data_IF_262063678860
#
_entry.id   IF_262063678860
#
_cell.length_a   1.000
_cell.length_b   1.000
_cell.length_c   1.000
_cell.angle_alpha   90.00
_cell.angle_beta   90.00
_cell.angle_gamma   90.00
#
_symmetry.space_group_name_H-M   'P 1'
#
loop_
_entity.id
_entity.type
_entity.pdbx_description
1 polymer ?
#
# COMPACT_ATOMS: atom_id res chain seq x y z
N UNK A 1 -43.09 5.28 19.19
CA UNK A 1 -42.05 5.59 19.65
C UNK A 1 -41.39 6.53 18.50
N UNK A 2 -40.75 8.07 18.59
CA UNK A 2 -40.40 8.76 18.10
C UNK A 2 -39.21 8.49 17.46
N UNK A 3 -37.99 8.34 18.11
CA UNK A 3 -36.90 8.00 17.39
C UNK A 3 -36.13 6.32 17.56
N UNK A 4 -35.89 5.70 16.42
CA UNK A 4 -35.29 4.65 16.59
C UNK A 4 -33.74 4.77 16.58
N UNK A 5 -32.68 4.61 17.26
CA UNK A 5 -31.45 4.67 17.11
C UNK A 5 -30.86 3.18 16.75
N UNK A 6 -30.60 2.69 15.85
CA UNK A 6 -29.94 1.91 15.09
C UNK A 6 -28.05 2.33 15.49
N UNK A 7 -27.51 0.78 15.76
CA UNK A 7 -25.92 1.16 16.17
C UNK A 7 -26.22 -0.72 15.33
N UNK A 8 -25.22 -0.12 14.46
CA UNK A 8 -24.23 -1.64 14.32
C UNK A 8 -22.71 -1.84 14.35
N UNK A 9 -22.66 -3.20 14.89
CA UNK A 9 -21.35 -3.13 15.54
C UNK A 9 -20.61 -4.88 14.93
N UNK A 10 -19.52 -4.69 14.51
CA UNK A 10 -18.19 -5.71 14.22
C UNK A 10 -16.98 -5.41 14.40
N UNK A 11 -16.64 -6.48 15.91
CA UNK A 11 -15.45 -5.99 16.40
C UNK A 11 -15.09 -4.34 16.98
N UNK A 12 -16.04 -4.15 17.63
CA UNK A 12 -15.82 -2.78 18.30
C UNK A 12 -15.99 -2.63 19.62
N UNK A 13 -15.26 -3.72 20.40
CA UNK A 13 -15.05 -3.77 21.63
C UNK A 13 -14.61 -2.42 22.84
N UNK A 14 -13.58 -2.00 21.84
CA UNK A 14 -13.09 -0.79 22.36
C UNK A 14 -13.92 0.31 22.23
N UNK A 15 -14.88 0.21 21.85
CA UNK A 15 -15.88 1.69 21.86
C UNK A 15 -17.31 1.49 21.83
N UNK A 16 -18.20 0.62 21.33
CA UNK A 16 -19.13 -0.12 21.46
C UNK A 16 -19.97 1.12 22.97
N UNK A 17 -19.03 0.58 24.31
CA UNK A 17 -20.04 0.94 25.52
C UNK A 17 -19.96 2.39 25.38
N UNK A 18 -18.96 3.25 24.61
CA UNK A 18 -18.93 4.94 24.31
C UNK A 18 -19.79 5.24 23.23
N UNK A 19 -20.41 4.72 22.73
CA UNK A 19 -21.63 4.52 21.95
C UNK A 19 -22.84 4.73 22.35
N UNK A 20 -23.12 3.36 23.26
CA UNK A 20 -24.00 3.19 24.03
C UNK A 20 -24.53 4.30 24.82
N UNK A 21 -23.75 4.56 25.96
CA UNK A 21 -23.43 5.98 26.84
C UNK A 21 -24.04 7.03 25.93
N UNK A 22 -23.45 7.37 24.58
CA UNK A 22 -23.75 8.83 23.85
C UNK A 22 -25.51 8.73 23.81
N UNK A 23 -25.53 7.32 23.59
CA UNK A 23 -27.06 7.29 23.06
C UNK A 23 -28.68 7.33 24.22
N UNK A 24 -27.48 6.94 25.63
CA UNK A 24 -28.48 6.98 26.56
C UNK A 24 -28.33 8.30 27.35
N UNK A 25 -27.43 9.14 26.96
CA UNK A 25 -26.95 10.26 27.26
C UNK A 25 -28.14 11.52 27.04
N UNK A 26 -28.57 11.12 25.62
CA UNK A 26 -29.76 11.81 25.16
C UNK A 26 -30.81 12.40 25.74
N UNK A 27 -31.29 13.65 25.57
CA UNK A 27 -32.37 14.31 26.14
C UNK A 27 -33.41 14.89 25.55
N UNK A 28 -34.86 14.30 25.48
CA UNK A 28 -36.11 14.59 24.28
C UNK A 28 -36.93 14.37 25.51
N UNK A 29 -38.30 15.08 24.48
CA UNK A 29 -39.40 15.56 25.23
C UNK A 29 -40.26 14.57 24.83
N UNK A 30 -39.67 13.64 23.85
CA UNK A 30 -40.25 12.09 23.28
C UNK A 30 -39.78 10.79 23.71
N UNK A 31 -40.20 9.97 23.65
CA UNK A 31 -39.77 8.89 23.46
C UNK A 31 -39.09 8.03 22.62
N UNK A 32 -37.64 7.36 22.82
CA UNK A 32 -36.73 6.80 21.97
C UNK A 32 -36.39 5.46 22.31
N UNK A 33 -35.86 4.65 21.73
CA UNK A 33 -35.67 3.44 21.68
C UNK A 33 -34.10 2.83 20.88
N UNK A 34 -33.27 2.20 21.65
CA UNK A 34 -31.91 2.23 21.30
C UNK A 34 -31.81 0.96 20.91
N UNK A 35 -31.19 0.11 19.44
CA UNK A 35 -31.16 -0.93 19.18
C UNK A 35 -29.86 -1.27 18.26
N UNK A 36 -29.37 -2.04 19.03
CA UNK A 36 -27.89 -2.56 18.57
C UNK A 36 -27.86 -3.82 17.95
N UNK A 37 -26.97 -4.05 17.14
CA UNK A 37 -27.13 -5.04 16.33
C UNK A 37 -25.52 -5.58 16.21
N UNK A 38 -25.48 -6.51 16.25
CA UNK A 38 -23.97 -7.74 16.34
C UNK A 38 -24.01 -8.15 15.27
N UNK A 39 -23.15 -7.99 14.38
CA UNK A 39 -22.46 -8.88 13.24
C UNK A 39 -21.52 -10.11 12.95
N UNK A 40 -21.93 -10.93 14.17
CA UNK A 40 -21.21 -12.78 15.00
C UNK A 40 -19.56 -11.37 15.06
N UNK A 41 -19.76 -10.85 15.85
CA UNK A 41 -18.03 -10.40 16.58
C UNK A 41 -17.30 -11.53 17.27
N UNK A 42 -16.20 -11.76 17.30
CA UNK A 42 -15.20 -12.44 17.90
C UNK A 42 -14.41 -11.88 19.37
N UNK A 43 -14.64 -10.17 19.58
CA UNK A 43 -14.05 -9.97 20.85
C UNK A 43 -15.13 -9.43 21.65
N UNK A 44 -14.81 -8.71 22.61
CA UNK A 44 -15.59 -8.32 23.85
C UNK A 44 -16.83 -8.03 23.85
N UNK A 45 -17.13 -7.14 22.82
CA UNK A 45 -18.23 -6.23 22.38
C UNK A 45 -19.85 -7.01 22.51
N UNK A 46 -20.06 -7.54 22.46
CA UNK A 46 -21.25 -9.17 22.62
C UNK A 46 -21.19 -8.88 24.01
N UNK A 47 -20.51 -9.07 24.97
CA UNK A 47 -20.30 -8.91 26.20
C UNK A 47 -20.95 -7.50 26.41
N UNK A 48 -20.13 -7.10 26.87
CA UNK A 48 -20.17 -5.36 26.36
C UNK A 48 -21.87 -4.91 26.49
N UNK A 49 -22.22 -5.58 25.22
CA UNK A 49 -24.06 -5.06 24.86
C UNK A 49 -24.57 -5.59 25.52
N UNK A 50 -24.44 -7.24 26.08
CA UNK A 50 -25.72 -8.03 26.68
C UNK A 50 -25.38 -7.53 28.37
N UNK A 51 -24.01 -6.62 29.21
CA UNK A 51 -24.43 -6.03 30.01
C UNK A 51 -25.44 -5.05 29.80
N UNK A 52 -25.31 -3.67 28.90
CA UNK A 52 -26.33 -3.10 28.42
C UNK A 52 -27.64 -3.33 28.42
N UNK A 53 -28.02 -4.48 27.60
CA UNK A 53 -29.07 -4.97 27.65
C UNK A 53 -29.94 -5.10 28.86
N UNK A 54 -29.23 -5.71 29.92
CA UNK A 54 -29.94 -6.41 30.94
C UNK A 54 -29.62 -5.09 31.78
N UNK A 55 -28.90 -4.06 31.96
CA UNK A 55 -29.30 -2.90 32.57
C UNK A 55 -30.29 -2.07 32.34
N UNK A 56 -30.68 -1.81 30.72
CA UNK A 56 -31.94 -0.89 30.52
C UNK A 56 -32.56 -1.93 29.55
N UNK A 57 -33.23 -2.66 29.77
CA UNK A 57 -34.25 -3.31 29.17
C UNK A 57 -35.62 -3.16 28.77
N UNK A 58 -35.62 -2.12 28.70
CA UNK A 58 -36.92 -1.27 28.60
C UNK A 58 -36.78 -0.29 27.47
N UNK A 59 -35.25 -0.02 27.56
CA UNK A 59 -34.72 1.26 26.38
C UNK A 59 -33.63 0.77 25.01
N UNK A 60 -32.84 -0.53 25.56
CA UNK A 60 -32.02 -1.21 24.30
C UNK A 60 -32.56 -2.39 24.37
N UNK A 61 -32.72 -2.59 23.00
CA UNK A 61 -33.11 -3.72 21.94
C UNK A 61 -31.71 -4.64 21.40
N UNK A 62 -31.50 -5.47 21.68
CA UNK A 62 -30.12 -6.46 20.83
C UNK A 62 -30.63 -7.18 19.96
N UNK A 63 -29.81 -7.16 19.13
CA UNK A 63 -29.82 -8.49 18.29
C UNK A 63 -28.40 -9.09 18.00
N UNK A 64 -28.48 -10.28 17.42
CA UNK A 64 -27.49 -11.05 17.44
C UNK A 64 -27.44 -11.75 15.75
N UNK A 65 -26.58 -11.62 15.05
CA UNK A 65 -26.45 -12.27 13.87
C UNK A 65 -25.62 -13.49 14.17
N UNK A 66 -26.12 -15.02 13.40
CA UNK A 66 -24.89 -15.95 13.78
C UNK A 66 -23.73 -16.15 12.82
N UNK A 67 -23.41 -15.42 11.80
CA UNK A 67 -22.49 -14.87 11.16
C UNK A 67 -22.31 -14.02 10.79
N UNK A 68 -21.17 -13.32 10.24
CA UNK A 68 -20.95 -12.02 9.88
C UNK A 68 -21.76 -12.07 8.34
N UNK A 69 -22.66 -11.16 8.20
CA UNK A 69 -23.29 -11.07 6.73
C UNK A 69 -22.66 -9.72 5.92
N UNK A 70 -22.41 -8.93 6.67
CA UNK A 70 -21.52 -7.64 6.43
C UNK A 70 -22.46 -6.52 6.23
N UNK A 71 -21.84 -5.24 6.66
CA UNK A 71 -22.93 -3.72 6.73
C UNK A 71 -24.05 -3.57 6.14
N UNK A 72 -23.84 -4.23 5.13
CA UNK A 72 -25.54 -3.94 3.77
C UNK A 72 -26.58 -4.73 4.21
N UNK A 73 -26.02 -5.99 4.67
CA UNK A 73 -27.23 -7.32 4.33
C UNK A 73 -27.93 -6.52 6.27
N UNK A 74 -26.84 -6.18 7.17
CA UNK A 74 -26.84 -6.09 8.75
C UNK A 74 -27.55 -5.11 8.55
N UNK A 75 -27.68 -3.40 7.86
CA UNK A 75 -28.28 -2.43 7.96
C UNK A 75 -29.77 -2.77 7.21
N UNK A 76 -29.92 -3.48 6.05
CA UNK A 76 -30.75 -3.31 5.64
C UNK A 76 -32.01 -4.19 6.61
N UNK A 77 -31.78 -5.36 7.20
CA UNK A 77 -32.13 -5.98 7.99
C UNK A 77 -32.80 -5.78 9.35
N UNK A 78 -31.80 -4.89 10.07
CA UNK A 78 -31.84 -4.75 11.26
C UNK A 78 -33.06 -3.28 11.39
N UNK A 79 -32.98 -2.18 10.21
CA UNK A 79 -33.84 -1.25 9.99
C UNK A 79 -35.17 -1.89 10.19
N UNK A 80 -35.29 -2.78 9.87
CA UNK A 80 -37.23 -3.47 10.06
C UNK A 80 -37.61 -3.57 11.22
N UNK A 81 -36.41 -3.57 12.42
CA UNK A 81 -37.10 -3.74 13.31
C UNK A 81 -37.20 -2.66 14.39
N UNK A 82 -37.45 -1.39 13.73
CA UNK A 82 -37.41 0.09 13.74
C UNK A 82 -39.02 0.33 14.19
N UNK A 83 -39.49 0.85 15.10
CA UNK A 83 -40.86 1.36 15.59
C UNK A 83 -40.78 2.84 16.06
N UNK A 84 -39.59 3.15 15.71
CA UNK A 84 -39.62 5.11 15.80
C UNK A 84 -40.42 5.82 14.48
N UNK A 85 -40.72 7.08 14.64
CA UNK A 85 -40.90 7.39 13.30
C UNK A 85 -40.32 7.75 12.74
N UNK A 86 -38.65 8.29 13.36
CA UNK A 86 -37.61 8.35 12.40
C UNK A 86 -36.15 7.08 12.60
N UNK A 87 -35.44 7.03 11.77
CA UNK A 87 -34.46 6.33 12.28
C UNK A 87 -33.21 7.17 12.39
N UNK A 88 -32.38 7.08 13.61
CA UNK A 88 -30.74 7.92 13.91
C UNK A 88 -30.11 6.24 13.65
N UNK A 89 -29.17 7.03 13.09
CA UNK A 89 -27.64 6.06 12.67
C UNK A 89 -26.62 6.57 13.57
N UNK A 90 -25.89 5.27 14.08
CA UNK A 90 -24.65 5.84 14.32
C UNK A 90 -23.90 4.09 14.53
N UNK A 91 -22.66 4.37 13.98
CA UNK A 91 -21.98 3.02 14.02
C UNK A 91 -20.91 3.07 15.43
N UNK A 92 -20.94 1.62 15.69
CA UNK A 92 -20.38 1.18 16.72
C UNK A 92 -18.64 2.23 17.45
N UNK A 93 -18.29 2.57 16.79
CA UNK A 93 -16.81 2.96 16.32
C UNK A 93 -17.16 4.72 16.79
N UNK A 94 -18.15 5.38 16.41
CA UNK A 94 -18.42 6.58 16.51
C UNK A 94 -19.37 6.55 17.30
N UNK A 95 -19.56 7.90 18.06
CA UNK A 95 -20.53 8.76 19.37
C UNK A 95 -21.00 9.73 19.72
N UNK A 96 -22.11 10.44 19.94
CA UNK A 96 -22.71 11.32 20.06
C UNK A 96 -22.12 12.37 20.90
N UNK A 97 -21.61 14.01 20.95
CA UNK A 97 -21.24 14.67 21.98
C UNK A 97 -22.05 15.37 22.73
N UNK A 98 -23.17 16.08 21.59
CA UNK A 98 -24.53 16.72 21.84
C UNK A 98 -25.32 15.87 22.73
N UNK A 99 -25.86 16.07 23.62
CA UNK A 99 -26.88 15.39 24.46
C UNK A 99 -28.39 16.17 23.87
N UNK A 100 -29.20 17.05 23.44
CA UNK A 100 -29.53 17.59 22.93
C UNK A 100 -29.61 17.21 21.03
N UNK A 101 -28.76 16.73 20.32
CA UNK A 101 -28.72 15.97 19.42
C UNK A 101 -30.29 15.51 18.54
N UNK A 102 -30.75 14.56 19.24
CA UNK A 102 -32.17 14.17 18.38
C UNK A 102 -33.27 15.09 18.73
N UNK A 103 -33.15 15.82 19.64
CA UNK A 103 -33.87 16.61 20.12
C UNK A 103 -34.28 18.00 18.70
N UNK A 104 -32.77 18.24 18.59
CA UNK A 104 -32.73 19.52 17.24
C UNK A 104 -32.71 18.79 15.91
N UNK A 105 -32.57 17.29 15.54
CA UNK A 105 -32.50 17.09 14.34
C UNK A 105 -34.08 16.83 14.25
N UNK A 106 -35.09 16.26 15.14
CA UNK A 106 -36.65 16.03 14.72
C UNK A 106 -37.12 17.44 14.90
N UNK A 107 -36.50 18.18 16.03
CA UNK A 107 -37.32 19.66 15.41
C UNK A 107 -37.02 20.37 14.26
N UNK A 108 -36.16 20.02 13.46
CA UNK A 108 -35.51 20.44 12.57
C UNK A 108 -35.91 19.90 10.93
N UNK A 109 -36.58 18.78 11.37
CA UNK A 109 -37.25 17.79 10.65
C UNK A 109 -38.79 18.23 10.34
N UNK A 110 -39.20 18.57 11.41
CA UNK A 110 -40.74 18.87 11.64
C UNK A 110 -40.83 19.95 11.16
N UNK A 111 -40.01 20.99 11.32
CA UNK A 111 -40.38 22.43 10.14
C UNK A 111 -39.62 22.70 8.92
N UNK A 112 -38.99 21.53 8.67
CA UNK A 112 -38.58 21.71 7.19
C UNK A 112 -39.47 20.59 6.42
N UNK A 113 -40.71 20.76 5.83
CA UNK A 113 -41.58 20.03 5.41
C UNK A 113 -41.26 19.73 3.76
N UNK A 114 -40.33 20.12 3.21
CA UNK A 114 -39.22 19.07 2.29
C UNK A 114 -38.67 17.99 2.56
N UNK A 115 -38.06 18.10 3.87
CA UNK A 115 -37.20 17.09 4.14
C UNK A 115 -37.49 15.89 4.94
N UNK A 116 -37.37 15.05 4.68
CA UNK A 116 -37.40 13.92 5.73
C UNK A 116 -36.11 12.71 5.82
N UNK A 117 -35.14 13.87 5.89
CA UNK A 117 -33.60 13.34 6.19
C UNK A 117 -32.88 14.56 6.34
N UNK A 118 -31.73 14.43 7.85
CA UNK A 118 -31.39 15.49 8.15
C UNK A 118 -29.81 14.75 8.49
N UNK A 119 -29.07 15.85 9.19
CA UNK A 119 -27.39 15.28 8.85
C UNK A 119 -26.89 16.43 9.90
N UNK A 120 -26.38 16.47 10.52
CA UNK A 120 -25.51 17.59 11.56
C UNK A 120 -23.92 17.18 11.09
N UNK A 121 -23.13 18.42 11.64
CA UNK A 121 -22.10 18.90 11.14
C UNK A 121 -21.34 17.49 12.36
N UNK A 122 -19.89 17.17 12.34
CA UNK A 122 -19.36 16.73 13.33
C UNK A 122 -17.75 16.80 13.49
N UNK A 123 -17.17 16.49 14.29
CA UNK A 123 -15.58 16.29 14.60
C UNK A 123 -14.94 14.54 14.67
N UNK A 124 -13.87 15.25 14.00
CA UNK A 124 -12.87 13.73 13.85
C UNK A 124 -11.57 13.65 14.78
N UNK A 125 -11.73 12.59 15.49
CA UNK A 125 -10.90 12.02 16.54
C UNK A 125 -10.41 11.01 16.00
N UNK A 126 -8.73 10.92 16.51
CA UNK A 126 -7.81 9.37 16.23
C UNK A 126 -8.17 8.33 17.54
N UNK A 127 -7.84 7.21 17.56
CA UNK A 127 -7.97 5.72 18.03
C UNK A 127 -7.74 6.24 19.66
N UNK A 128 -7.23 7.06 19.99
CA UNK A 128 -7.15 7.76 21.45
C UNK A 128 -7.97 8.49 21.60
N UNK A 129 -8.90 8.86 20.93
CA UNK A 129 -10.16 10.11 21.25
C UNK A 129 -9.62 11.47 20.98
N UNK A 130 -8.31 11.28 20.85
CA UNK A 130 -7.56 13.23 20.73
C UNK A 130 -8.33 13.62 19.40
N UNK A 131 -8.87 14.76 19.27
CA UNK A 131 -9.56 15.94 18.21
C UNK A 131 -8.75 16.11 17.04
N UNK A 132 -8.77 15.55 16.08
CA UNK A 132 -7.94 16.22 14.27
C UNK A 132 -8.43 16.80 13.73
N UNK A 133 -9.81 16.93 13.79
CA UNK A 133 -10.29 18.32 12.95
C UNK A 133 -11.50 18.32 14.21
N UNK A 134 -12.28 19.78 13.78
CA UNK A 134 -13.56 19.73 14.35
C UNK A 134 -14.63 20.87 13.05
N UNK A 135 -15.72 20.82 13.38
CA UNK A 135 -16.43 21.10 12.24
C UNK A 135 -16.38 20.86 10.73
N UNK A 136 -16.24 19.83 10.54
CA UNK A 136 -15.40 19.50 9.51
C UNK A 136 -16.21 19.47 7.99
N UNK A 137 -17.68 19.77 8.00
CA UNK A 137 -18.09 19.97 6.98
C UNK A 137 -18.47 21.74 6.66
N UNK A 138 -18.38 22.19 8.09
CA UNK A 138 -18.26 23.83 8.05
C UNK A 138 -16.80 24.48 7.39
N UNK A 139 -16.19 23.65 7.88
CA UNK A 139 -14.60 24.54 7.58
C UNK A 139 -13.57 23.61 6.28
N UNK A 140 -14.96 22.69 5.58
CA UNK A 140 -14.42 22.51 4.83
C UNK A 140 -13.42 21.85 4.37
N UNK A 141 -12.83 20.88 5.31
CA UNK A 141 -11.90 19.65 5.38
C UNK A 141 -12.43 18.59 4.49
N UNK A 142 -14.14 18.55 4.38
CA UNK A 142 -14.39 17.36 3.76
C UNK A 142 -15.43 17.81 2.85
N UNK A 143 -15.57 18.03 1.58
CA UNK A 143 -17.07 19.19 1.11
C UNK A 143 -18.02 18.42 1.34
N UNK A 144 -19.01 19.63 1.58
CA UNK A 144 -20.58 19.15 2.10
C UNK A 144 -21.02 18.89 0.92
N UNK A 145 -21.98 17.68 0.82
CA UNK A 145 -23.03 17.31 -0.35
C UNK A 145 -24.28 17.37 0.29
N UNK A 146 -24.76 18.12 -0.68
CA UNK A 146 -26.06 19.04 -0.83
C UNK A 146 -26.90 18.39 -1.85
N UNK A 147 -26.49 17.60 -2.35
CA UNK A 147 -27.29 17.05 -3.61
C UNK A 147 -27.09 15.77 -4.55
N UNK A 148 -27.81 14.86 -5.43
CA UNK A 148 -27.49 13.84 -5.94
C UNK A 148 -26.39 14.21 -6.91
N UNK A 149 -26.33 15.04 -7.77
CA UNK A 149 -25.14 15.16 -8.51
C UNK A 149 -23.87 15.49 -7.86
N UNK A 150 -23.69 16.43 -7.09
CA UNK A 150 -22.56 16.02 -6.55
C UNK A 150 -22.33 14.91 -5.44
N UNK A 151 -23.27 14.54 -4.92
CA UNK A 151 -23.14 13.27 -4.66
C UNK A 151 -22.54 12.39 -5.46
N UNK A 152 -23.28 11.86 -6.60
CA UNK A 152 -22.76 11.27 -7.58
C UNK A 152 -21.54 11.59 -8.30
N UNK A 153 -20.99 12.72 -8.13
CA UNK A 153 -19.75 13.13 -8.99
C UNK A 153 -18.28 12.88 -8.06
N UNK A 154 -18.58 13.45 -6.68
CA UNK A 154 -17.23 13.38 -6.31
C UNK A 154 -17.87 12.51 -4.48
N UNK A 155 -18.36 11.09 -4.93
CA UNK A 155 -17.83 9.88 -3.74
C UNK A 155 -18.25 10.47 -2.69
N UNK A 156 -19.17 11.36 -2.15
CA UNK A 156 -18.67 11.72 -1.04
C UNK A 156 -19.56 11.26 0.40
N UNK A 157 -19.28 11.95 1.47
CA UNK A 157 -20.01 11.40 2.55
C UNK A 157 -20.56 12.45 3.27
N UNK A 158 -22.24 12.54 3.76
CA UNK A 158 -22.52 13.13 4.81
C UNK A 158 -22.49 12.74 6.07
N UNK A 159 -21.72 11.64 6.26
CA UNK A 159 -21.04 10.46 7.72
C UNK A 159 -22.60 10.35 8.32
N UNK A 160 -22.66 8.92 7.77
CA UNK A 160 -23.56 7.95 8.41
C UNK A 160 -24.34 8.20 9.47
N UNK A 161 -23.43 8.37 10.88
CA UNK A 161 -23.25 8.27 12.03
C UNK A 161 -23.78 9.54 12.69
N UNK A 162 -24.39 10.93 12.15
CA UNK A 162 -24.99 12.31 12.13
C UNK A 162 -26.89 11.76 11.59
N UNK A 163 -26.83 10.54 11.16
CA UNK A 163 -28.25 11.14 10.41
C UNK A 163 -29.41 10.50 10.87
N UNK A 164 -30.42 11.40 10.40
CA UNK A 164 -31.69 11.59 11.67
C UNK A 164 -32.78 10.86 10.19
N UNK A 165 -33.51 10.16 9.35
CA UNK A 165 -34.37 9.98 8.43
C UNK A 165 -35.76 9.19 8.91
N UNK A 166 -36.62 9.59 8.47
CA UNK A 166 -38.47 9.05 8.61
C UNK A 166 -37.93 7.35 8.22
N UNK A 167 -38.36 6.83 9.29
CA UNK A 167 -38.24 5.33 8.41
C UNK A 167 -38.79 5.21 7.96
N UNK A 168 -40.07 5.13 7.70
CA UNK A 168 -40.49 5.15 6.08
C UNK A 168 -39.89 5.08 4.78
N UNK A 169 -39.08 6.35 4.78
CA UNK A 169 -38.21 6.57 3.76
C UNK A 169 -37.06 6.06 3.84
N UNK A 170 -36.98 5.32 4.82
CA UNK A 170 -35.50 4.80 5.12
C UNK A 170 -35.78 3.54 4.35
N UNK A 171 -36.97 2.88 4.80
CA UNK A 171 -37.63 1.59 4.60
C UNK A 171 -37.56 1.48 2.94
N UNK A 172 -38.11 2.25 2.27
CA UNK A 172 -38.11 2.42 0.68
C UNK A 172 -36.95 2.66 0.58
N UNK A 173 -35.88 3.59 0.22
CA UNK A 173 -34.64 3.37 0.10
C UNK A 173 -33.93 2.02 0.23
N UNK A 174 -33.89 1.60 1.37
CA UNK A 174 -33.72 0.36 1.50
C UNK A 174 -33.76 -1.28 0.02
N UNK A 175 -34.82 -0.41 -0.10
CA UNK A 175 -35.76 -1.73 -0.73
C UNK A 175 -34.53 -1.48 -2.17
N UNK A 176 -34.17 -0.80 -2.50
CA UNK A 176 -33.34 -0.23 -3.82
C UNK A 176 -31.99 -0.83 -3.59
N UNK A 177 -31.41 -1.01 -2.49
CA UNK A 177 -29.89 -1.26 -2.62
C UNK A 177 -29.94 -2.80 -2.59
N UNK A 178 -28.90 -2.98 -3.28
CA UNK A 178 -28.13 -4.33 -4.19
C UNK A 178 -27.38 -4.80 -2.39
N UNK A 179 -28.07 -5.73 -1.81
CA UNK A 179 -27.68 -6.36 -0.46
C UNK A 179 -25.96 -7.21 -0.51
N UNK A 180 -25.28 -7.17 -1.59
CA UNK A 180 -23.94 -7.14 -1.78
C UNK A 180 -23.40 -6.33 -2.26
N UNK A 181 -23.76 -4.52 -1.95
CA UNK A 181 -23.17 -3.59 -2.44
C UNK A 181 -22.42 -3.73 -0.85
N UNK A 182 -21.27 -3.10 -1.21
CA UNK A 182 -19.80 -2.88 -0.79
C UNK A 182 -19.72 -1.55 -0.22
N UNK A 183 -20.59 -0.85 -0.21
CA UNK A 183 -20.65 0.49 0.78
C UNK A 183 -22.27 0.66 1.05
N UNK A 184 -22.76 0.22 1.68
CA UNK A 184 -24.73 1.00 2.01
C UNK A 184 -24.29 2.19 2.03
N UNK A 185 -23.76 3.00 2.84
CA UNK A 185 -24.03 4.50 2.98
C UNK A 185 -23.49 4.88 1.10
N UNK A 186 -22.86 4.78 0.44
CA UNK A 186 -23.07 5.74 -0.94
C UNK A 186 -24.29 5.35 -1.33
N UNK A 187 -24.75 4.30 -2.04
CA UNK A 187 -26.58 3.67 -2.03
C UNK A 187 -27.40 4.30 -1.98
N UNK A 188 -27.34 4.34 -0.06
CA UNK A 188 -28.44 4.51 0.36
C UNK A 188 -28.72 6.40 0.09
N UNK A 189 -27.12 7.05 0.39
CA UNK A 189 -27.32 8.78 0.05
C UNK A 189 -27.89 9.23 -1.27
N UNK A 190 -27.31 8.28 -2.35
CA UNK A 190 -27.77 8.71 -3.62
C UNK A 190 -29.73 8.50 -3.84
N UNK A 191 -29.81 7.33 -3.30
CA UNK A 191 -31.16 7.17 -3.29
C UNK A 191 -31.99 8.19 -2.43
N UNK A 192 -31.60 8.58 -1.25
CA UNK A 192 -31.73 9.88 -0.56
C UNK A 192 -32.14 10.87 -1.30
N UNK A 193 -31.16 11.72 -1.83
CA UNK A 193 -31.33 12.88 -2.68
C UNK A 193 -32.47 12.56 -4.10
N UNK A 194 -32.37 11.44 -4.24
CA UNK A 194 -33.58 11.70 -5.08
C UNK A 194 -35.01 11.62 -5.01
N UNK A 195 -35.29 11.58 -3.56
CA UNK A 195 -36.58 11.46 -2.97
C UNK A 195 -36.68 12.43 -1.70
N UNK A 196 -35.70 13.29 -1.27
CA UNK A 196 -35.95 14.37 -0.21
C UNK A 196 -34.61 15.19 -0.42
N UNK A 197 -34.44 16.49 -0.03
CA UNK A 197 -33.95 17.25 0.36
C UNK A 197 -33.14 16.83 1.83
N UNK A 198 -31.97 17.33 1.55
CA UNK A 198 -31.21 17.10 3.03
C UNK A 198 -31.28 18.89 4.00
N UNK A 199 -31.61 18.05 5.00
CA UNK A 199 -31.49 19.41 6.24
C UNK A 199 -30.53 19.31 6.84
N UNK A 200 -29.72 20.32 6.95
CA UNK A 200 -28.70 20.55 7.88
C UNK A 200 -28.42 21.09 9.28
N UNK A 201 -27.97 20.29 10.20
CA UNK A 201 -28.05 21.64 11.62
C UNK A 201 -26.01 21.56 11.56
N UNK A 202 -26.04 23.02 11.94
CA UNK A 202 -24.74 23.21 11.96
C UNK A 202 -23.91 23.04 12.97
N UNK A 203 -24.34 22.50 14.26
CA UNK A 203 -23.77 22.18 14.95
C UNK A 203 -23.00 20.78 15.02
N UNK A 204 -21.76 20.40 15.24
CA UNK A 204 -20.85 19.66 15.51
C UNK A 204 -21.43 18.75 16.59
N UNK A 205 -22.14 17.61 16.29
CA UNK A 205 -23.19 16.57 17.41
C UNK A 205 -22.48 15.45 17.55
N UNK A 206 -21.55 14.95 16.05
CA UNK A 206 -21.14 13.27 16.62
C UNK A 206 -19.51 13.40 15.83
N UNK A 207 -19.12 12.37 16.64
CA UNK A 207 -17.78 11.97 16.52
C UNK A 207 -17.39 10.71 15.53
N UNK A 208 -16.61 11.39 14.17
CA UNK A 208 -16.28 10.60 13.70
C UNK A 208 -14.73 9.70 14.16
N UNK A 209 -14.58 8.19 14.33
CA UNK A 209 -13.62 7.68 14.99
C UNK A 209 -12.86 7.45 14.04
N UNK A 210 -11.42 7.82 13.37
CA UNK A 210 -10.75 6.90 12.48
C UNK A 210 -9.54 6.58 12.90
N UNK A 211 -9.86 5.50 12.39
CA UNK A 211 -8.89 3.78 12.52
C UNK A 211 -8.32 3.43 11.41
N UNK A 212 -6.69 3.84 11.51
CA UNK A 212 -5.98 3.88 10.64
C UNK A 212 -6.17 1.89 9.77
N UNK A 213 -6.97 1.10 10.45
CA UNK A 213 -7.00 -0.33 9.92
C UNK A 213 -8.19 -0.49 9.72
N UNK A 214 -9.08 0.86 9.28
CA UNK A 214 -10.00 0.54 8.80
C UNK A 214 -9.98 0.25 7.02
N UNK A 215 -11.72 -0.42 6.98
CA UNK A 215 -12.20 -0.87 5.84
C UNK A 215 -11.67 0.08 4.41
N UNK A 216 -11.81 1.36 5.18
CA UNK A 216 -11.78 2.61 4.16
C UNK A 216 -10.13 3.05 4.28
N UNK A 217 -10.05 2.87 4.77
CA UNK A 217 -8.44 3.05 4.96
C UNK A 217 -7.27 2.45 5.05
N UNK A 218 -7.61 1.24 4.70
CA UNK A 218 -6.77 -0.34 4.25
C UNK A 218 -5.24 0.69 3.32
N UNK A 219 -3.89 0.20 4.31
CA UNK A 219 -2.51 0.02 3.47
C UNK A 219 -2.63 -0.42 2.37
N UNK A 220 -3.43 -1.61 2.11
CA UNK A 220 -3.64 -2.38 0.81
C UNK A 220 -3.92 -2.28 -0.14
N UNK A 221 -3.20 -1.40 -1.20
CA UNK A 221 -3.27 -0.91 -2.65
C UNK A 221 -4.31 -2.04 -3.63
N UNK A 222 -4.66 -2.98 -3.41
CA UNK A 222 -5.54 -4.07 -4.26
C UNK A 222 -6.89 -3.47 -3.71
N UNK A 223 -6.75 -3.64 -2.27
CA UNK A 223 -8.19 -3.70 -1.76
C UNK A 223 -8.61 -2.01 -2.11
N UNK A 224 -7.57 -0.84 -2.00
CA UNK A 224 -7.66 0.53 -2.50
C UNK A 224 -8.79 0.30 -4.11
N UNK A 225 -7.58 -0.25 -4.48
CA UNK A 225 -8.20 -0.32 -6.64
C UNK A 225 -9.56 -0.90 -6.00
N UNK A 226 -9.63 -2.40 -6.00
CA UNK A 226 -11.39 -3.11 -5.39
C UNK A 226 -12.32 -2.16 -5.07
N UNK A 227 -11.58 -0.93 -4.27
CA UNK A 227 -12.84 -0.18 -3.55
C UNK A 227 -13.46 0.44 -4.94
N UNK A 228 -12.57 1.14 -5.32
CA UNK A 228 -12.83 2.54 -6.45
C UNK A 228 -12.96 1.82 -8.07
N UNK A 229 -12.79 0.51 -7.87
CA UNK A 229 -13.79 0.19 -9.00
C UNK A 229 -14.69 0.16 -9.20
N UNK A 230 -15.48 -0.98 -7.72
CA UNK A 230 -16.88 -1.02 -7.43
C UNK A 230 -17.50 0.07 -7.03
N UNK A 231 -17.18 1.23 -6.60
CA UNK A 231 -18.19 2.57 -6.69
C UNK A 231 -17.66 3.31 -7.82
N UNK A 232 -16.98 3.10 -8.75
CA UNK A 232 -17.32 3.35 -10.13
C UNK A 232 -18.16 2.64 -10.97
N UNK A 233 -18.38 1.63 -10.72
CA UNK A 233 -19.53 0.36 -11.55
C UNK A 233 -21.18 1.15 -10.86
N UNK A 234 -20.99 1.15 -9.25
CA UNK A 234 -22.13 2.13 -8.56
C UNK A 234 -22.28 3.21 -9.51
N UNK A 235 -21.74 4.01 -9.41
CA UNK A 235 -21.83 4.94 -10.62
C UNK A 235 -22.24 5.38 -11.66
N UNK A 236 -21.82 4.31 -12.37
CA UNK A 236 -22.49 3.71 -13.94
C UNK A 236 -24.03 3.37 -13.80
N UNK A 237 -24.09 2.52 -12.65
CA UNK A 237 -25.55 2.00 -12.30
C UNK A 237 -26.72 2.57 -12.13
N UNK A 238 -26.14 3.94 -10.91
CA UNK A 238 -26.67 5.12 -11.18
C UNK A 238 -27.04 5.97 -11.90
N UNK A 239 -26.00 6.24 -12.95
CA UNK A 239 -26.55 6.93 -14.29
C UNK A 239 -27.53 6.15 -14.97
N UNK A 240 -27.08 4.77 -14.88
CA UNK A 240 -28.42 3.89 -16.11
C UNK A 240 -29.74 4.13 -15.24
N UNK A 241 -29.90 3.75 -14.08
CA UNK A 241 -30.98 4.13 -13.13
C UNK A 241 -31.98 4.95 -13.04
N UNK A 242 -31.09 6.28 -13.12
CA UNK A 242 -31.27 7.97 -13.45
C UNK A 242 -31.44 8.81 -14.62
N UNK A 243 -31.65 8.60 -16.01
CA UNK A 243 -31.48 8.93 -16.81
C UNK A 243 -31.90 10.25 -16.81
N UNK A 244 -32.63 11.08 -16.21
CA UNK A 244 -32.80 12.02 -16.24
C UNK A 244 -32.15 13.34 -15.05
N UNK A 245 -30.94 12.26 -14.62
CA UNK A 245 -29.70 13.18 -13.69
C UNK A 245 -29.18 14.28 -14.85
N UNK A 246 -28.55 15.50 -14.05
CA UNK A 246 -28.17 17.02 -14.23
C UNK A 246 -27.02 16.50 -14.74
N UNK A 247 -26.49 16.01 -16.21
CA UNK A 247 -25.25 15.60 -16.14
C UNK A 247 -23.91 17.04 -16.58
N UNK A 248 -24.51 18.12 -17.36
CA UNK A 248 -24.29 19.33 -16.73
C UNK A 248 -23.59 19.76 -14.81
N UNK A 249 -24.60 19.66 -14.60
CA UNK A 249 -24.41 19.89 -12.99
C UNK A 249 -22.94 19.04 -12.44
N UNK A 250 -22.96 17.63 -13.22
CA UNK A 250 -22.62 16.64 -12.69
C UNK A 250 -20.66 16.84 -13.37
N UNK A 251 -20.77 17.26 -14.56
CA UNK A 251 -19.43 17.47 -15.27
C UNK A 251 -18.51 18.78 -14.42
N UNK A 252 -19.87 19.89 -13.93
CA UNK A 252 -18.91 21.44 -13.24
C UNK A 252 -18.36 20.91 -12.11
N UNK A 253 -18.81 19.99 -11.04
CA UNK A 253 -18.03 18.96 -10.26
C UNK A 253 -16.87 18.42 -11.08
N UNK A 254 -16.94 17.68 -11.54
CA UNK A 254 -15.71 16.75 -11.63
C UNK A 254 -14.56 17.27 -12.94
N UNK A 255 -14.66 18.25 -13.38
CA UNK A 255 -13.75 19.11 -14.38
C UNK A 255 -12.72 19.90 -13.75
N UNK A 256 -13.11 20.24 -12.53
CA UNK A 256 -12.11 21.29 -11.35
C UNK A 256 -11.30 19.99 -10.64
N UNK A 257 -12.00 19.21 -10.61
CA UNK A 257 -10.93 17.55 -10.18
C UNK A 257 -9.51 17.47 -11.21
N UNK A 258 -10.28 17.11 -12.17
CA UNK A 258 -9.74 16.94 -13.52
C UNK A 258 -8.59 17.71 -13.68
N UNK A 259 -8.82 18.53 -13.60
CA UNK A 259 -8.29 20.03 -13.99
C UNK A 259 -7.00 20.17 -12.84
N UNK A 260 -7.22 20.27 -11.50
CA UNK A 260 -6.38 19.97 -10.22
C UNK A 260 -5.44 18.73 -10.57
N UNK A 261 -5.62 18.00 -10.74
CA UNK A 261 -5.29 16.46 -11.24
C UNK A 261 -4.20 16.46 -11.87
N UNK A 262 -4.43 17.41 -12.81
CA UNK A 262 -3.59 17.87 -14.33
C UNK A 262 -2.80 18.67 -13.89
N UNK A 263 -3.02 19.15 -13.42
CA UNK A 263 -2.28 20.48 -12.63
C UNK A 263 -0.89 19.74 -11.94
N UNK A 264 -1.33 18.88 -10.67
CA UNK A 264 -0.78 17.93 -9.72
C UNK A 264 0.27 17.16 -10.83
N UNK A 265 -0.01 16.67 -11.82
CA UNK A 265 0.54 15.90 -12.51
C UNK A 265 1.62 17.04 -13.90
N UNK A 266 1.33 17.82 -14.03
CA UNK A 266 1.87 19.20 -14.48
C UNK A 266 2.96 19.64 -13.66
N UNK A 267 2.61 19.74 -12.53
CA UNK A 267 3.84 20.13 -11.44
C UNK A 267 4.84 19.33 -11.60
N UNK A 268 5.49 20.04 -12.63
CA UNK A 268 7.30 19.08 -12.16
C UNK A 268 7.81 19.66 -10.87
N UNK A 269 7.48 19.15 -9.98
CA UNK A 269 7.70 19.12 -8.84
C UNK A 269 8.58 19.14 -8.35
N UNK A 270 8.93 19.21 -6.49
CA UNK A 270 10.26 19.10 -6.28
C UNK A 270 10.83 17.42 -6.22
N UNK A 271 10.14 16.81 -6.55
CA UNK A 271 10.50 15.33 -7.04
C UNK A 271 10.42 15.23 -8.79
N UNK A 272 10.96 16.06 -8.87
CA UNK A 272 11.33 15.88 -10.84
C UNK A 272 12.85 15.57 -10.67
N UNK A 273 13.17 15.32 -11.71
CA UNK A 273 14.81 14.84 -12.05
C UNK A 273 15.47 16.02 -12.29
N UNK A 274 14.97 17.06 -12.60
CA UNK A 274 15.54 18.92 -12.92
C UNK A 274 15.54 19.51 -11.27
N UNK A 275 15.09 18.91 -10.60
CA UNK A 275 15.62 19.45 -9.23
C UNK A 275 16.32 18.65 -8.22
N UNK A 276 16.80 17.65 -8.75
CA UNK A 276 18.17 16.69 -8.03
C UNK A 276 19.07 17.25 -8.06
N UNK A 277 19.92 16.85 -6.49
CA UNK A 277 21.41 17.22 -7.06
C UNK A 277 22.19 15.86 -6.28
N UNK A 278 23.03 16.47 -6.02
CA UNK A 278 24.22 15.04 -5.31
C UNK A 278 24.75 15.63 -3.81
N UNK A 279 24.31 15.68 -2.40
CA UNK A 279 24.81 15.82 -1.66
C UNK A 279 25.62 15.24 -0.77
N UNK A 280 27.05 15.53 -0.50
CA UNK A 280 27.77 15.01 0.13
C UNK A 280 28.21 15.92 1.90
N UNK A 281 27.60 14.59 2.76
CA UNK A 281 27.61 15.20 4.19
C UNK A 281 29.29 15.01 4.36
N UNK A 282 29.69 15.95 5.15
CA UNK A 282 30.77 15.83 6.33
C UNK A 282 30.55 15.10 7.39
N UNK A 283 31.63 14.13 7.78
CA UNK A 283 31.59 13.72 9.50
C UNK A 283 33.34 13.91 10.06
N UNK A 284 33.28 14.93 11.06
CA UNK A 284 34.41 14.88 11.07
C UNK A 284 34.57 14.67 12.73
N UNK A 285 34.19 13.53 13.60
CA UNK A 285 33.92 13.17 14.64
C UNK A 285 33.06 13.67 15.64
N UNK A 286 32.16 14.57 15.37
CA UNK A 286 31.02 14.60 15.93
C UNK A 286 30.10 13.95 16.92
N UNK A 287 29.60 14.72 17.75
CA UNK A 287 28.43 13.25 18.75
C UNK A 287 26.73 13.62 17.29
N UNK A 288 26.77 14.69 16.76
CA UNK A 288 25.75 14.18 15.78
C UNK A 288 26.63 14.06 13.78
N UNK A 289 27.19 13.09 13.48
CA UNK A 289 27.26 12.72 12.45
C UNK A 289 26.49 13.16 10.96
N UNK A 290 26.74 13.87 9.99
CA UNK A 290 25.87 14.34 8.84
C UNK A 290 24.90 15.21 9.37
N UNK A 291 25.51 16.07 9.45
CA UNK A 291 24.87 17.59 9.66
C UNK A 291 24.56 17.94 8.28
N UNK A 292 23.22 18.79 8.29
CA UNK A 292 22.96 19.41 7.39
C UNK A 292 23.54 21.01 7.38
N UNK A 293 24.46 21.22 8.27
CA UNK A 293 25.21 22.45 8.16
C UNK A 293 26.63 22.61 7.69
N UNK A 294 26.84 21.16 7.32
CA UNK A 294 28.04 20.25 6.79
C UNK A 294 28.65 19.68 6.13
N UNK A 295 27.16 20.40 4.40
CA UNK A 295 27.66 19.54 3.45
C UNK A 295 28.13 20.18 1.80
N UNK A 296 28.40 19.48 1.21
CA UNK A 296 28.79 20.12 0.06
C UNK A 296 27.58 19.19 -1.61
N UNK A 297 26.97 20.52 -2.19
CA UNK A 297 26.08 20.11 -3.08
C UNK A 297 26.96 20.22 -4.45
N UNK A 298 26.17 19.62 -5.43
CA UNK A 298 26.67 18.99 -6.70
C UNK A 298 25.29 18.83 -7.94
N UNK A 299 25.67 19.30 -8.62
CA UNK A 299 24.26 18.93 -10.11
C UNK A 299 24.46 17.70 -9.97
N UNK A 300 22.96 17.02 -10.10
CA UNK A 300 22.76 15.65 -10.74
C UNK A 300 22.83 15.54 -12.14
N UNK A 301 23.94 14.68 -12.67
CA UNK A 301 23.94 15.06 -14.69
C UNK A 301 23.65 13.14 -15.05
N UNK A 302 23.56 12.62 -15.37
CA UNK A 302 23.29 11.43 -16.19
C UNK A 302 24.30 10.38 -15.81
N UNK A 303 25.43 10.89 -15.82
CA UNK A 303 27.00 10.57 -15.36
C UNK A 303 27.69 11.55 -15.39
N UNK A 304 28.09 11.14 -14.44
CA UNK A 304 29.19 12.96 -13.88
C UNK A 304 30.51 11.92 -13.03
N UNK A 305 31.25 13.01 -13.40
CA UNK A 305 32.74 12.61 -12.54
C UNK A 305 33.26 13.93 -11.78
N UNK A 306 33.02 13.93 -10.34
CA UNK A 306 33.35 15.08 -9.46
C UNK A 306 34.98 14.85 -8.86
N UNK A 307 35.59 15.40 -8.86
CA UNK A 307 36.52 15.76 -8.33
C UNK A 307 36.29 16.50 -6.55
N UNK A 308 36.28 16.30 -5.44
CA UNK A 308 36.93 16.12 -4.29
C UNK A 308 37.45 16.27 -3.47
N UNK A 309 37.77 17.27 -2.67
CA UNK A 309 39.41 17.87 -1.82
C UNK A 309 38.87 17.99 -0.30
N UNK A 310 38.82 16.75 0.79
CA UNK A 310 38.26 16.84 2.23
C UNK A 310 39.42 17.41 2.56
N UNK A 311 39.47 18.07 4.17
CA UNK A 311 40.29 18.38 5.22
C UNK A 311 40.48 17.37 5.56
N UNK A 312 41.83 17.29 6.78
CA UNK A 312 42.37 16.05 7.40
C UNK A 312 41.78 15.86 8.65
N UNK A 313 40.63 16.67 9.20
CA UNK A 313 39.78 16.49 10.27
C UNK A 313 38.17 15.70 9.63
N UNK A 314 38.21 15.47 8.25
CA UNK A 314 37.29 14.71 7.88
C UNK A 314 37.68 12.84 7.94
N UNK A 315 36.75 12.34 8.90
CA UNK A 315 36.43 11.35 9.17
C UNK A 315 35.93 9.99 8.34
N UNK A 316 34.63 10.94 7.99
CA UNK A 316 33.30 9.96 7.02
C UNK A 316 33.04 10.93 5.94
N UNK A 317 32.21 10.71 5.27
CA UNK A 317 31.52 10.94 4.33
C UNK A 317 30.41 10.48 3.54
N UNK A 318 29.33 11.25 3.82
CA UNK A 318 27.75 10.32 3.14
C UNK A 318 27.49 11.64 1.76
N UNK A 319 27.49 10.32 0.92
CA UNK A 319 27.21 11.09 -0.14
C UNK A 319 25.33 10.30 -0.49
N UNK A 320 24.84 11.74 -0.88
CA UNK A 320 23.33 11.32 -0.91
C UNK A 320 23.14 11.61 -2.85
N UNK A 321 22.87 10.81 -3.27
CA UNK A 321 23.23 11.01 -4.80
C UNK A 321 22.13 11.64 -5.82
N UNK A 322 20.94 11.69 -5.15
CA UNK A 322 19.99 12.02 -5.06
C UNK A 322 18.62 12.05 -3.65
N UNK A 323 17.58 12.47 -3.97
CA UNK A 323 16.60 12.57 -2.69
C UNK A 323 15.55 11.19 -2.74
N UNK A 324 15.18 10.91 -4.45
CA UNK A 324 14.23 10.22 -5.01
C UNK A 324 15.17 8.36 -5.05
N UNK A 325 14.45 7.91 -4.97
CA UNK A 325 14.56 5.98 -5.39
C UNK A 325 15.25 6.19 -6.60
N UNK A 326 16.59 5.73 -6.74
CA UNK A 326 17.58 5.79 -7.98
C UNK A 326 18.08 4.91 -8.38
N UNK A 327 18.66 4.49 -9.41
CA UNK A 327 19.48 3.28 -9.74
C UNK A 327 20.78 3.71 -10.38
N UNK A 328 21.84 3.23 -10.07
CA UNK A 328 22.89 3.57 -10.86
C UNK A 328 24.06 2.34 -11.01
N UNK A 329 24.47 2.24 -12.32
CA UNK A 329 24.94 1.18 -13.02
C UNK A 329 26.62 0.82 -12.40
N UNK A 330 26.92 1.77 -12.13
CA UNK A 330 28.33 2.49 -11.09
C UNK A 330 28.20 3.25 -10.57
N UNK A 331 29.15 2.99 -9.06
CA UNK A 331 29.10 4.29 -7.95
C UNK A 331 30.96 4.07 -7.61
N UNK A 332 31.91 4.88 -7.94
CA UNK A 332 33.24 4.65 -7.63
C UNK A 332 33.43 5.63 -6.96
N UNK A 333 34.19 5.75 -5.83
CA UNK A 333 35.39 7.12 -5.35
C UNK A 333 36.66 6.10 -5.08
N UNK A 334 37.48 7.32 -6.09
CA UNK A 334 39.07 6.67 -6.20
C UNK A 334 39.81 7.84 -5.62
N UNK A 335 40.79 7.62 -4.40
CA UNK A 335 41.43 8.39 -4.32
C UNK A 335 42.45 8.66 -5.50
N UNK A 336 42.44 10.08 -5.89
CA UNK A 336 43.26 10.08 -7.10
C UNK A 336 45.42 10.49 -6.99
N UNK A 337 45.90 10.40 -5.90
CA UNK A 337 47.06 10.19 -5.61
C UNK A 337 47.60 9.07 -5.10
N UNK A 338 46.61 8.32 -4.14
CA UNK A 338 47.03 6.70 -4.69
C UNK A 338 46.52 5.30 -5.89
N UNK A 339 45.62 6.00 -6.17
CA UNK A 339 44.87 5.46 -7.55
C UNK A 339 44.39 3.84 -6.78
N UNK A 340 43.85 4.62 -5.82
CA UNK A 340 42.81 3.37 -5.06
C UNK A 340 41.59 3.82 -4.91
N UNK A 341 40.32 2.47 -5.02
CA UNK A 341 39.40 2.86 -4.91
C UNK A 341 39.07 2.60 -3.60
N UNK A 342 38.13 3.62 -2.99
CA UNK A 342 37.32 3.14 -1.55
C UNK A 342 36.27 2.25 -1.89
N UNK A 343 36.26 1.51 -0.97
CA UNK A 343 34.60 0.90 -0.91
C UNK A 343 33.68 1.15 0.32
N UNK A 344 32.79 1.20 -0.42
CA UNK A 344 31.58 1.88 0.86
C UNK A 344 31.68 1.30 2.47
N UNK A 345 31.68 1.71 3.20
CA UNK A 345 31.63 1.20 4.59
C UNK A 345 30.03 0.63 5.49
N UNK A 346 29.05 1.69 4.05
CA UNK A 346 27.54 1.03 4.61
C UNK A 346 26.70 1.90 3.08
N UNK A 347 25.96 1.39 2.86
CA UNK A 347 25.00 1.94 2.13
C UNK A 347 23.30 1.45 1.88
N UNK A 348 22.60 2.29 1.94
CA UNK A 348 20.62 1.38 1.95
C UNK A 348 20.71 0.82 0.63
N UNK A 349 21.24 1.10 -0.40
CA UNK A 349 21.27 0.34 -1.40
C UNK A 349 20.94 -0.85 -1.68
N UNK A 350 20.30 -2.32 -2.35
CA UNK A 350 20.78 -3.25 -2.70
C UNK A 350 22.15 -3.15 -3.62
N UNK A 351 22.91 -3.91 -3.19
CA UNK A 351 24.30 -3.65 -4.15
C UNK A 351 24.08 -5.53 -4.83
N UNK A 352 24.39 -5.40 -6.28
CA UNK A 352 24.49 -6.31 -6.94
C UNK A 352 25.90 -6.21 -8.19
N UNK A 353 27.13 -6.83 -7.72
CA UNK A 353 28.29 -6.69 -9.14
C UNK A 353 28.59 -4.82 -8.71
N UNK A 354 28.88 -4.10 -9.46
CA UNK A 354 29.02 -2.86 -9.31
C UNK A 354 27.38 -1.63 -9.32
N UNK A 355 26.78 -2.24 -9.41
CA UNK A 355 25.59 -1.36 -9.11
C UNK A 355 24.08 -1.23 -7.81
N UNK A 356 24.35 -0.22 -7.70
CA UNK A 356 23.49 0.38 -6.39
C UNK A 356 22.32 0.50 -7.06
N UNK A 357 20.96 -0.03 -6.07
CA UNK A 357 19.48 0.11 -6.30
C UNK A 357 19.02 0.38 -5.20
N UNK A 358 18.50 2.21 -5.34
CA UNK A 358 18.00 2.09 -4.21
C UNK A 358 16.54 2.37 -4.38
N UNK A 359 15.61 1.91 -2.99
CA UNK A 359 14.61 1.77 -3.75
C UNK A 359 13.55 2.67 -2.59
N UNK A 360 14.25 2.88 -1.64
CA UNK A 360 13.66 4.09 -0.65
C UNK A 360 14.11 5.19 -0.94
N UNK A 361 13.37 6.12 -0.37
CA UNK A 361 14.01 7.71 -0.77
C UNK A 361 15.08 7.54 -0.06
N UNK A 362 15.99 9.18 -0.06
CA UNK A 362 17.13 9.29 0.48
C UNK A 362 17.89 8.05 -0.21
N UNK A 363 18.89 8.05 -0.82
CA UNK A 363 20.00 7.09 -0.85
C UNK A 363 20.84 7.62 -0.41
N UNK A 364 21.66 6.81 0.16
CA UNK A 364 22.87 6.92 1.02
C UNK A 364 23.93 5.80 0.81
N UNK A 365 25.66 6.69 0.62
CA UNK A 365 26.34 5.65 0.46
C UNK A 365 27.55 6.51 1.55
N UNK A 366 27.91 5.85 2.75
CA UNK A 366 28.35 6.40 3.04
C UNK A 366 30.57 5.55 3.32
N UNK A 367 31.56 6.35 3.25
CA UNK A 367 32.78 5.92 2.94
C UNK A 367 33.37 6.33 3.88
N UNK A 368 34.58 5.98 4.85
CA UNK A 368 35.87 6.15 5.85
C UNK A 368 36.63 6.60 5.09
N UNK A 369 37.16 8.11 5.36
CA UNK A 369 38.04 8.69 4.68
C UNK A 369 39.22 8.25 5.56
N UNK A 370 40.18 7.52 4.73
CA UNK A 370 41.70 7.31 5.48
C UNK A 370 42.68 8.17 5.91
N UNK A 371 43.01 8.57 7.04
CA UNK A 371 43.89 9.07 7.67
C UNK A 371 45.74 9.40 6.71
N UNK A 372 45.78 8.14 6.16
CA UNK A 372 47.24 8.45 5.87
C UNK A 372 46.92 8.70 3.99
N UNK A 373 47.71 10.03 3.83
CA UNK A 373 47.77 10.65 2.07
C UNK A 373 47.02 10.27 0.99
N UNK A 374 46.72 11.16 0.90
CA UNK A 374 45.93 11.68 -0.27
C UNK A 374 44.42 12.24 0.35
N UNK A 375 44.06 13.55 0.30
CA UNK A 375 42.77 13.33 0.61
C UNK A 375 41.89 13.98 -1.14
N UNK A 376 42.43 14.32 -1.83
CA UNK A 376 41.81 14.64 -3.16
C UNK A 376 41.49 12.62 -3.70
N UNK A 377 40.06 12.87 -4.17
CA UNK A 377 39.57 12.01 -4.43
C UNK A 377 38.45 11.68 -6.18
N UNK A 378 38.16 11.02 -6.55
CA UNK A 378 37.23 11.01 -7.70
C UNK A 378 35.92 10.52 -7.64
N UNK A 379 34.94 11.31 -7.63
CA UNK A 379 33.28 10.11 -7.21
C UNK A 379 33.26 9.89 -9.34
N UNK A 380 32.63 9.11 -9.34
CA UNK A 380 32.50 8.57 -10.68
C UNK A 380 30.78 7.70 -10.77
N UNK A 381 29.88 8.40 -10.92
CA UNK A 381 28.65 7.78 -11.40
C UNK A 381 27.85 7.43 -12.40
N UNK A 382 27.44 6.30 -12.79
CA UNK A 382 26.38 6.81 -13.88
C UNK A 382 24.92 5.83 -13.79
N UNK A 383 23.86 6.57 -13.89
CA UNK A 383 22.48 6.33 -13.75
C UNK A 383 21.96 6.00 -15.13
N UNK A 384 21.19 4.99 -14.67
CA UNK A 384 19.95 4.50 -15.33
C UNK A 384 18.44 4.73 -15.35
N UNK A 385 17.90 4.97 -16.09
CA UNK A 385 16.05 5.32 -16.61
C UNK A 385 15.61 4.10 -16.11
N UNK A 386 14.40 4.05 -14.98
CA UNK A 386 13.80 2.67 -14.50
C UNK A 386 12.28 2.95 -15.28
N UNK A 387 11.86 4.49 -15.75
CA UNK A 387 10.32 4.74 -16.03
C UNK A 387 10.42 4.91 -17.47
N UNK A 388 10.87 5.29 -17.79
CA UNK A 388 10.72 5.56 -19.26
C UNK A 388 11.55 4.45 -20.09
N UNK A 389 10.43 3.51 -20.65
CA UNK A 389 11.18 2.29 -21.68
C UNK A 389 11.10 2.82 -23.16
N UNK A 390 11.11 3.90 -23.71
CA UNK A 390 11.57 4.55 -24.78
C UNK A 390 12.48 4.99 -24.85
N UNK A 391 13.16 5.25 -23.49
CA UNK A 391 14.91 5.65 -23.23
C UNK A 391 16.01 4.50 -23.54
N UNK A 392 16.99 5.19 -24.17
CA UNK A 392 18.14 3.91 -24.75
C UNK A 392 18.15 3.08 -23.09
N UNK A 393 18.61 3.29 -22.13
CA UNK A 393 19.18 3.57 -20.85
C UNK A 393 18.46 3.30 -20.37
N UNK A 394 17.11 2.54 -20.58
CA UNK A 394 16.11 1.97 -19.70
C UNK A 394 16.69 0.48 -19.06
N UNK A 395 16.45 0.51 -17.71
CA UNK A 395 17.31 -0.74 -17.18
C UNK A 395 16.61 -1.90 -17.66
N UNK A 396 15.69 -2.39 -18.15
CA UNK A 396 14.96 -3.14 -18.87
C UNK A 396 15.93 -3.55 -20.29
N UNK A 397 16.74 -3.01 -20.75
CA UNK A 397 17.17 -2.68 -22.18
C UNK A 397 18.66 -3.09 -21.89
N UNK A 398 19.28 -2.51 -20.52
CA UNK A 398 20.73 -3.03 -19.94
C UNK A 398 20.43 -4.43 -19.46
N UNK A 399 19.61 -5.12 -18.77
CA UNK A 399 18.77 -6.41 -18.44
C UNK A 399 18.82 -7.33 -19.31
N UNK A 400 18.58 -6.95 -20.61
CA UNK A 400 18.52 -7.29 -21.74
C UNK A 400 19.29 -8.04 -22.47
N UNK A 401 20.32 -6.87 -22.58
CA UNK A 401 21.82 -7.12 -23.22
C UNK A 401 22.63 -8.08 -21.98
N UNK A 402 22.52 -7.97 -20.94
CA UNK A 402 23.12 -8.77 -20.25
C UNK A 402 22.61 -10.34 -19.88
N UNK A 403 21.56 -10.77 -20.37
CA UNK A 403 20.78 -11.40 -20.28
C UNK A 403 21.00 -11.94 -21.47
N UNK A 404 21.33 -11.40 -22.79
CA UNK A 404 21.44 -12.32 -24.05
C UNK A 404 22.82 -12.59 -24.10
N UNK A 405 23.94 -11.61 -23.41
CA UNK A 405 25.29 -12.09 -23.61
C UNK A 405 25.29 -13.42 -22.72
N UNK A 406 25.18 -13.54 -21.17
CA UNK A 406 24.92 -14.72 -20.66
C UNK A 406 24.19 -15.46 -21.33
N UNK A 407 23.11 -15.83 -22.03
CA UNK A 407 23.18 -16.90 -23.11
C UNK A 407 23.90 -17.40 -23.92
N UNK A 408 24.71 -16.51 -24.61
CA UNK A 408 25.29 -16.45 -25.35
C UNK A 408 26.91 -17.51 -24.76
N UNK A 409 26.77 -17.00 -24.07
CA UNK A 409 28.31 -17.74 -23.41
C UNK A 409 28.32 -18.99 -22.41
N UNK A 410 26.32 -19.48 -21.83
CA UNK A 410 25.89 -20.91 -21.51
C UNK A 410 25.91 -21.30 -23.19
N UNK A 411 25.63 -21.18 -24.10
CA UNK A 411 25.34 -21.52 -25.38
C UNK A 411 27.03 -22.31 -25.25
N UNK A 412 27.79 -21.50 -25.49
CA UNK A 412 29.74 -21.95 -25.94
C UNK A 412 29.94 -22.50 -25.08
N UNK A 413 29.90 -22.55 -23.66
CA UNK A 413 30.33 -23.89 -22.88
C UNK A 413 30.02 -25.36 -22.64
N UNK A 414 28.51 -24.96 -23.16
CA UNK A 414 27.47 -26.63 -23.27
C UNK A 414 28.11 -26.76 -24.06
N UNK A 415 28.36 -26.27 -25.52
CA UNK A 415 29.09 -26.95 -26.67
C UNK A 415 30.59 -27.98 -26.57
N UNK A 416 31.41 -27.26 -25.77
CA UNK A 416 32.64 -27.67 -24.67
C UNK A 416 32.57 -28.67 -23.70
N UNK A 417 31.38 -28.39 -23.11
CA UNK A 417 30.73 -29.75 -22.23
C UNK A 417 30.40 -31.22 -23.17
N UNK A 418 29.43 -30.98 -24.06
CA UNK A 418 29.52 -31.89 -25.12
C UNK A 418 30.43 -32.41 -25.96
N UNK A 419 31.39 -31.57 -26.05
CA UNK A 419 32.85 -31.89 -26.73
C UNK A 419 33.61 -33.17 -25.92
N UNK A 420 33.54 -32.59 -24.47
CA UNK A 420 33.96 -33.37 -23.33
C UNK A 420 33.70 -34.81 -23.15
N UNK A 421 32.68 -34.59 -23.29
CA UNK A 421 32.26 -36.04 -22.76
C UNK A 421 32.56 -36.77 -23.91
N UNK A 422 31.92 -36.52 -25.55
CA UNK A 422 32.24 -37.57 -26.29
C UNK A 422 33.84 -38.11 -26.23
N UNK A 423 34.97 -36.95 -25.42
CA UNK A 423 36.73 -37.10 -26.05
C UNK A 423 36.57 -38.24 -24.23
N UNK A 424 35.92 -38.18 -23.57
CA UNK A 424 35.73 -38.88 -22.40
C UNK A 424 35.15 -40.06 -22.78
N UNK A 425 34.02 -40.53 -23.33
CA UNK A 425 34.05 -41.49 -23.80
C UNK A 425 34.89 -42.66 -24.96
N UNK A 426 34.71 -41.89 -25.66
CA UNK A 426 36.32 -42.40 -26.61
C UNK A 426 37.53 -42.43 -25.86
N UNK A 427 38.30 -41.49 -25.07
CA UNK A 427 39.07 -42.51 -23.81
C UNK A 427 38.51 -44.00 -23.15
N UNK A 428 38.16 -43.62 -22.58
CA UNK A 428 37.28 -45.00 -22.16
C UNK A 428 37.03 -46.25 -23.22
N UNK A 429 36.71 -46.27 -24.55
CA UNK A 429 36.62 -47.44 -25.22
C UNK A 429 38.12 -47.47 -26.00
N UNK A 430 39.11 -46.59 -25.90
CA UNK A 430 40.71 -46.49 -25.80
C UNK A 430 41.05 -47.21 -24.88
N UNK A 431 40.52 -47.20 -23.76
CA UNK A 431 40.83 -48.03 -22.66
C UNK A 431 41.10 -49.05 -22.36
N UNK A 432 39.50 -49.56 -22.51
CA UNK A 432 39.06 -51.05 -22.69
C UNK A 432 39.97 -51.54 -23.46
N UNK A 433 39.69 -50.90 -24.78
CA UNK A 433 41.01 -51.86 -26.03
C UNK A 433 42.07 -52.35 -25.59
N UNK A 434 43.13 -51.18 -25.17
CA UNK A 434 44.08 -51.46 -24.27
C UNK A 434 44.14 -52.54 -23.68
N UNK A 435 43.28 -52.63 -22.47
CA UNK A 435 43.13 -53.37 -21.48
C UNK A 435 42.93 -55.26 -22.27
N UNK A 436 42.07 -55.10 -22.74
CA UNK A 436 41.88 -56.55 -24.16
C UNK A 436 43.19 -56.51 -24.42
N UNK A 437 43.83 -55.80 -25.08
CA UNK A 437 45.28 -56.11 -26.31
C UNK A 437 46.15 -56.52 -24.84
N UNK A 438 46.42 -55.85 -23.90
CA UNK A 438 47.30 -56.25 -23.27
C UNK A 438 46.86 -57.45 -22.55
N UNK A 439 45.99 -57.85 -22.39
CA UNK A 439 45.35 -59.09 -21.68
C UNK A 439 45.68 -60.10 -22.66
N UNK A 440 45.37 -60.10 -24.11
CA UNK A 440 45.39 -60.86 -25.40
C UNK A 440 47.06 -61.15 -25.25
N UNK A 441 47.60 -59.54 -25.12
CA UNK A 441 49.26 -60.25 -25.25
C UNK A 441 50.04 -60.87 -24.36
N UNK A 442 49.45 -60.64 -22.70
CA UNK A 442 49.74 -61.51 -21.79
C UNK A 442 49.19 -63.07 -22.15
N UNK A 443 48.12 -63.18 -22.64
CA UNK A 443 48.02 -64.91 -22.79
C UNK A 443 48.61 -65.68 -23.62
N UNK A 444 49.22 -64.72 -24.81
CA UNK A 444 49.88 -65.16 -25.71
C UNK A 444 51.22 -65.52 -25.21
N UNK A 445 51.72 -64.86 -24.36
CA UNK A 445 53.38 -64.92 -24.18
C UNK A 445 53.69 -65.71 -22.89
N UNK A 446 52.21 -65.71 -22.28
CA UNK A 446 52.81 -66.75 -20.96
C UNK A 446 52.15 -68.31 -21.49
N UNK A 447 51.62 -67.77 -22.24
CA UNK A 447 51.22 -69.56 -22.45
C UNK A 447 52.09 -70.78 -22.78
N UNK A 448 51.93 -71.80 -22.56
CA UNK A 448 52.78 -72.97 -22.60
C UNK A 448 53.41 -73.56 -23.97
N UNK A 449 52.30 -72.84 -25.14
CA UNK A 449 52.13 -72.97 -27.09
C UNK A 449 53.77 -72.04 -26.85
N UNK A 450 53.81 -70.49 -26.15
CA UNK A 450 54.86 -69.63 -26.43
C UNK A 450 56.27 -69.92 -25.69
N UNK A 451 55.87 -69.90 -24.44
CA UNK A 451 57.03 -70.10 -23.34
C UNK A 451 57.89 -71.38 -23.75
N UNK A 452 57.25 -72.27 -23.63
CA UNK A 452 58.32 -73.57 -24.18
C UNK A 452 59.62 -73.28 -25.72
N UNK A 453 58.83 -72.96 -26.40
CA UNK A 453 59.23 -72.85 -27.40
C UNK A 453 60.45 -71.89 -27.29
N UNK A 454 60.30 -70.83 -26.91
CA UNK A 454 61.50 -69.74 -26.35
C UNK A 454 61.77 -69.91 -25.59
N UNK A 455 62.08 -70.86 -24.37
CA UNK A 455 62.52 -71.28 -23.36
C UNK A 455 63.99 -72.53 -24.08
N UNK A 456 62.81 -73.08 -24.87
CA UNK A 456 64.29 -74.06 -25.47
C UNK A 456 65.26 -73.03 -26.35
N UNK A 457 64.47 -72.47 -27.46
CA UNK A 457 65.32 -72.01 -28.47
C UNK A 457 66.71 -70.81 -27.24
N UNK A 458 66.28 -69.85 -26.54
CA UNK A 458 67.05 -69.78 -25.36
C UNK A 458 68.18 -70.67 -24.46
N UNK A 459 67.58 -71.84 -24.52
CA UNK A 459 68.50 -72.86 -24.24
C UNK A 459 69.53 -72.99 -25.36
N UNK A 460 69.03 -72.67 -26.53
CA UNK A 460 69.89 -73.42 -27.60
C UNK A 460 70.90 -72.00 -27.80
N UNK A 461 70.22 -70.62 -27.79
CA UNK A 461 71.20 -69.20 -27.91
C UNK A 461 71.87 -69.55 -27.13
N UNK A 462 72.13 -69.82 -25.44
CA UNK A 462 72.78 -69.59 -24.55
C UNK A 462 74.03 -70.53 -24.83
N UNK A 463 73.68 -72.16 -25.81
CA UNK A 463 74.74 -72.64 -25.69
C UNK A 463 75.56 -72.63 -27.11
N UNK A 464 75.56 -71.31 -27.53
CA UNK A 464 76.36 -70.68 -28.59
C UNK A 464 77.45 -69.85 -27.54
#
# INVERSE_FOLDING_TARGET
MKVSIICTNFNKGDWIAEAIESFLAQQTDFPFEIIVVDDASSDHSVEIMRQYGERYPDKIRLFFNETNKGITRTWLDICKEAKGQYIARCDGDDYWTDKLKLQKQVELLETSPESKWSNTDFDMVNSKGEVTQKDVLKNGIIPFMDSYEKMLALKGMTMASTWLVETELMLEVNSQINSDAVDDTFNIQLELFRRTKLAFLEDSTTVYRMDAESDSRTKDSTKIRERFDKLLATQLEYIAKYPDSDYKKILEFLLPQHNEFEKALAQTGENSWDNQQITIYLDRGSEQPFSEEDCLHFPLEHSGSLQLSFAEDVQKIRIDLSEIPSYYRKVSLINTQSDTELLPAWTNAKVVDEAYYFVAPDPQIIYEIPQQKGRDFQLTYEWFNADRPNQPDFVANGLAEDLAAARAELKEVLSYKHQYQKIASERDQYRQQLNEMTNRYNAVIHSRRWTIPTKIINLFRRKK
#
